data_IF_808277676734
#
_entry.id   IF_808277676734
#
_cell.length_a   1.000
_cell.length_b   1.000
_cell.length_c   1.000
_cell.angle_alpha   90.00
_cell.angle_beta   90.00
_cell.angle_gamma   90.00
#
_symmetry.space_group_name_H-M   'P 1'
#
loop_
_entity.id
_entity.type
_entity.pdbx_description
1 polymer ?
#
# COMPACT_ATOMS: atom_id res chain seq x y z
N UNK A 1 41.11 -35.47 21.83
CA UNK A 1 40.65 -35.73 23.07
C UNK A 1 41.29 -34.79 23.51
N UNK A 2 40.53 -33.55 23.75
CA UNK A 2 40.74 -31.82 24.50
C UNK A 2 41.38 -30.71 23.44
N UNK A 3 40.77 -30.10 23.00
CA UNK A 3 41.27 -28.49 22.82
C UNK A 3 41.88 -27.34 23.73
N UNK A 4 42.32 -26.53 23.86
CA UNK A 4 42.28 -24.84 23.87
C UNK A 4 42.99 -24.26 23.35
N UNK A 5 42.72 -23.43 22.41
CA UNK A 5 42.39 -21.95 22.67
C UNK A 5 43.57 -20.76 23.21
N UNK A 6 43.89 -20.27 21.83
CA UNK A 6 44.19 -19.15 21.76
C UNK A 6 45.17 -17.63 23.01
N UNK A 7 45.86 -17.22 22.83
CA UNK A 7 46.64 -15.88 23.41
C UNK A 7 47.18 -15.46 22.29
N UNK A 8 46.31 -14.15 21.26
CA UNK A 8 47.19 -13.22 21.16
C UNK A 8 46.62 -11.50 21.59
N UNK A 9 48.03 -11.37 22.28
CA UNK A 9 47.24 -10.27 22.83
C UNK A 9 47.33 -9.16 21.54
N UNK A 10 46.50 -8.09 21.81
CA UNK A 10 46.48 -6.53 21.93
C UNK A 10 45.82 -5.63 22.15
N UNK A 11 45.88 -4.63 23.06
CA UNK A 11 45.12 -3.67 24.07
C UNK A 11 43.86 -3.22 23.67
N UNK A 12 43.58 -2.82 24.97
CA UNK A 12 42.43 -2.23 25.35
C UNK A 12 42.97 -0.60 25.45
N UNK A 13 42.18 0.00 24.91
CA UNK A 13 41.73 1.72 25.35
C UNK A 13 40.44 1.81 25.37
N UNK A 14 40.74 2.33 26.87
CA UNK A 14 38.85 2.53 27.91
C UNK A 14 39.14 4.17 27.32
N UNK A 15 37.63 4.65 27.23
CA UNK A 15 37.68 5.86 27.17
C UNK A 15 36.09 6.22 26.76
N UNK A 16 35.64 5.55 27.81
CA UNK A 16 34.17 6.28 28.13
C UNK A 16 33.60 7.55 28.42
N UNK A 17 33.28 8.41 27.96
CA UNK A 17 32.07 9.13 28.10
C UNK A 17 31.97 10.53 27.49
N UNK A 18 30.15 10.44 27.11
CA UNK A 18 29.46 11.35 26.51
C UNK A 18 29.10 12.46 26.57
N UNK A 19 28.72 12.61 25.19
CA UNK A 19 27.25 13.39 25.03
C UNK A 19 26.57 13.40 23.88
N UNK A 20 25.34 12.56 23.65
CA UNK A 20 24.28 12.16 22.94
C UNK A 20 23.23 11.94 23.48
N UNK A 21 22.58 12.94 23.87
CA UNK A 21 21.42 12.87 23.72
C UNK A 21 20.25 12.69 21.83
N UNK A 22 19.51 11.67 21.52
CA UNK A 22 18.49 11.18 22.51
C UNK A 22 17.92 9.66 21.85
N UNK A 23 16.70 9.19 22.30
CA UNK A 23 15.97 8.15 21.90
C UNK A 23 15.25 8.73 21.08
N UNK A 24 14.84 7.82 20.13
CA UNK A 24 14.06 7.18 19.71
C UNK A 24 13.75 5.74 18.66
N UNK A 25 13.18 4.78 19.80
CA UNK A 25 12.69 3.67 19.30
C UNK A 25 11.72 4.00 18.31
N UNK A 26 11.87 3.83 17.02
CA UNK A 26 10.64 3.69 15.90
C UNK A 26 10.15 2.28 15.40
N UNK A 27 9.88 1.85 16.79
CA UNK A 27 8.82 0.16 15.95
C UNK A 27 7.43 0.23 16.44
N UNK A 28 7.42 1.78 15.32
CA UNK A 28 5.52 1.94 14.81
C UNK A 28 5.62 2.84 13.50
N UNK A 29 5.37 1.90 13.11
CA UNK A 29 4.70 1.15 11.75
C UNK A 29 3.88 0.27 11.30
N UNK A 30 3.42 -0.75 12.52
CA UNK A 30 2.60 -1.89 12.09
C UNK A 30 1.42 -1.68 12.94
N UNK A 31 0.90 -0.38 13.22
CA UNK A 31 -0.70 0.10 13.58
C UNK A 31 -0.67 0.83 12.65
N UNK A 32 -0.64 1.03 11.54
CA UNK A 32 -1.31 2.16 11.03
C UNK A 32 -1.90 1.59 8.96
N UNK A 33 -1.39 0.24 9.52
CA UNK A 33 -2.01 -0.50 8.25
C UNK A 33 -3.26 -0.99 8.52
N UNK A 34 -3.63 -1.63 9.49
CA UNK A 34 -4.35 -2.47 10.53
C UNK A 34 -5.80 -1.51 10.13
N UNK A 35 -5.65 -0.70 10.49
CA UNK A 35 -7.00 0.63 10.74
C UNK A 35 -7.99 0.66 9.98
N UNK A 36 -7.11 0.94 8.53
CA UNK A 36 -8.19 1.07 7.11
C UNK A 36 -9.03 0.35 7.27
N UNK A 37 -9.67 -1.19 7.41
CA UNK A 37 -9.79 -2.45 6.99
C UNK A 37 -11.44 -2.52 8.25
N UNK A 38 -11.28 -1.93 9.32
CA UNK A 38 -12.01 -2.06 10.34
C UNK A 38 -13.40 -1.60 10.96
N UNK A 39 -13.79 -0.53 9.89
CA UNK A 39 -14.99 0.36 10.40
C UNK A 39 -15.84 0.83 9.22
N UNK A 40 -16.87 -0.31 8.15
CA UNK A 40 -17.76 0.28 7.94
C UNK A 40 -18.92 -1.06 7.90
N UNK A 41 -19.63 -2.22 8.76
CA UNK A 41 -20.96 -2.11 8.65
C UNK A 41 -21.30 -2.02 10.41
N UNK A 42 -22.99 -1.29 10.32
CA UNK A 42 -24.07 -2.25 10.82
C UNK A 42 -24.73 -1.36 11.04
N UNK A 43 -26.27 -1.31 10.74
CA UNK A 43 -27.26 -1.32 10.61
C UNK A 43 -28.11 0.26 10.55
N UNK A 44 -28.87 0.06 9.49
CA UNK A 44 -30.18 0.70 9.44
C UNK A 44 -31.44 -0.48 10.13
N UNK A 45 -32.30 0.04 10.94
CA UNK A 45 -33.77 -0.80 11.18
C UNK A 45 -34.84 0.04 11.75
N UNK A 46 -35.45 0.99 10.95
CA UNK A 46 -37.12 0.74 11.19
C UNK A 46 -37.44 1.40 12.87
N UNK A 47 -38.70 2.10 12.16
CA UNK A 47 -39.85 2.83 12.64
C UNK A 47 -40.29 3.32 14.24
N UNK A 48 -40.94 4.79 14.30
CA UNK A 48 -42.74 4.58 13.79
C UNK A 48 -42.82 6.34 14.08
N UNK A 49 -43.70 6.72 13.26
CA UNK A 49 -44.41 8.03 13.17
C UNK A 49 -44.57 8.95 14.49
N UNK A 50 -44.74 10.25 14.74
CA UNK A 50 -45.48 11.00 15.27
C UNK A 50 -45.63 12.55 14.83
N UNK A 51 -46.38 12.89 13.95
CA UNK A 51 -46.70 14.30 13.22
C UNK A 51 -46.60 15.29 14.17
N UNK A 52 -45.94 16.63 13.90
CA UNK A 52 -47.10 17.92 14.14
C UNK A 52 -46.49 18.82 13.69
N UNK A 53 -46.96 20.00 13.06
CA UNK A 53 -46.61 21.15 12.11
C UNK A 53 -45.91 21.98 13.46
N UNK A 54 -44.84 22.94 12.95
CA UNK A 54 -45.42 24.26 11.75
C UNK A 54 -43.60 25.02 11.69
N UNK A 55 -43.17 25.56 10.62
CA UNK A 55 -42.64 26.76 10.42
C UNK A 55 -41.31 27.00 10.53
N UNK A 56 -40.15 26.74 9.66
CA UNK A 56 -39.09 28.15 8.90
C UNK A 56 -38.12 27.82 8.73
N UNK A 57 -37.61 27.78 7.67
CA UNK A 57 -36.13 28.55 6.98
C UNK A 57 -35.51 27.06 6.60
N UNK A 58 -34.71 27.00 5.79
CA UNK A 58 -34.48 27.84 4.47
C UNK A 58 -33.26 27.08 3.49
N UNK A 59 -33.28 26.94 2.18
CA UNK A 59 -32.69 26.34 1.36
C UNK A 59 -30.95 25.93 1.49
N UNK A 60 -31.14 24.33 1.27
CA UNK A 60 -29.71 24.22 0.82
C UNK A 60 -29.80 22.66 0.26
N UNK A 61 -30.18 22.66 -0.63
CA UNK A 61 -30.46 21.58 -2.23
C UNK A 61 -29.78 21.75 -3.27
N UNK A 62 -28.56 21.73 -2.74
CA UNK A 62 -26.83 21.77 -3.86
C UNK A 62 -25.89 21.14 -3.58
N UNK A 63 -25.52 20.32 -3.72
CA UNK A 63 -23.81 19.80 -4.10
C UNK A 63 -24.37 18.33 -4.07
N UNK A 64 -25.24 17.99 -4.63
CA UNK A 64 -24.81 16.19 -5.76
C UNK A 64 -24.10 17.25 -7.25
N UNK A 65 -23.38 16.43 -7.30
CA UNK A 65 -22.25 16.84 -8.52
C UNK A 65 -20.55 17.28 -8.40
N UNK A 66 -20.25 16.52 -7.16
CA UNK A 66 -19.01 16.35 -7.61
C UNK A 66 -18.35 15.11 -7.62
N UNK A 67 -17.87 14.13 -9.00
CA UNK A 67 -17.38 13.54 -9.05
C UNK A 67 -17.95 12.58 -10.34
N UNK A 68 -18.51 12.79 -11.26
CA UNK A 68 -18.61 12.51 -12.77
C UNK A 68 -17.99 13.38 -13.63
N UNK A 69 -16.29 12.95 -13.60
CA UNK A 69 -15.71 12.53 -15.14
C UNK A 69 -13.99 11.91 -14.30
N UNK A 70 -14.28 11.02 -13.99
CA UNK A 70 -12.76 10.43 -14.14
C UNK A 70 -13.00 10.38 -15.42
N UNK A 71 -12.31 10.92 -16.49
CA UNK A 71 -11.78 10.53 -17.61
C UNK A 71 -11.38 8.98 -18.11
N UNK A 72 -12.38 7.92 -18.01
CA UNK A 72 -12.11 6.77 -18.55
C UNK A 72 -11.38 6.83 -19.47
N UNK A 73 -9.88 7.34 -19.73
CA UNK A 73 -9.23 6.97 -20.96
C UNK A 73 -8.57 5.54 -20.67
N UNK A 74 -9.72 4.73 -21.20
CA UNK A 74 -9.50 3.23 -21.83
C UNK A 74 -8.02 3.29 -22.59
N UNK A 75 -7.17 2.29 -22.25
CA UNK A 75 -5.77 2.44 -22.82
C UNK A 75 -5.43 2.76 -23.67
N UNK A 76 -4.61 3.82 -24.34
CA UNK A 76 -3.24 3.60 -25.52
C UNK A 76 -2.20 2.52 -25.13
N UNK A 77 -2.69 0.97 -25.83
CA UNK A 77 -2.30 -0.35 -25.47
C UNK A 77 -2.97 -0.89 -24.92
N UNK A 78 -2.39 -1.96 -24.82
CA UNK A 78 -2.70 -3.34 -24.13
C UNK A 78 -2.73 -3.39 -22.58
N UNK A 79 -2.52 -1.54 -21.86
CA UNK A 79 -3.01 -1.81 -20.24
C UNK A 79 -4.37 -0.62 -19.88
N UNK A 80 -4.98 -1.50 -19.63
CA UNK A 80 -6.22 -1.01 -19.05
C UNK A 80 -6.40 0.20 -17.99
N UNK A 81 -5.70 0.30 -17.18
CA UNK A 81 -5.35 1.53 -16.31
C UNK A 81 -4.19 1.63 -16.15
N UNK A 82 -3.51 2.80 -16.72
CA UNK A 82 -1.83 3.34 -16.71
C UNK A 82 -1.99 4.68 -15.73
N UNK A 83 -1.66 3.95 -14.25
CA UNK A 83 -1.50 5.16 -13.42
C UNK A 83 0.20 6.02 -13.70
N UNK A 84 0.38 5.69 -14.59
CA UNK A 84 2.34 6.35 -14.72
C UNK A 84 1.68 7.60 -15.42
N UNK A 85 0.39 7.61 -16.59
CA UNK A 85 0.42 8.82 -17.13
C UNK A 85 -0.89 9.66 -16.22
N UNK A 86 -0.89 9.68 -14.95
CA UNK A 86 -1.67 10.14 -14.07
C UNK A 86 -0.63 11.34 -13.41
N UNK A 87 -1.22 12.13 -12.78
CA UNK A 87 -1.11 13.23 -11.48
C UNK A 87 -0.97 12.22 -10.25
N UNK A 88 -0.29 12.71 -9.10
CA UNK A 88 0.11 11.64 -8.37
C UNK A 88 -1.40 11.82 -7.38
N UNK A 89 -1.89 13.08 -7.51
CA UNK A 89 -3.45 12.92 -6.85
C UNK A 89 -4.46 12.26 -7.23
N UNK A 90 -5.10 11.80 -8.77
CA UNK A 90 -5.19 11.49 -9.96
C UNK A 90 -4.89 9.40 -9.18
N UNK A 91 -3.56 9.22 -9.46
CA UNK A 91 -3.16 7.95 -9.19
C UNK A 91 -3.33 7.52 -8.07
N UNK A 92 -3.23 8.09 -7.40
CA UNK A 92 -3.54 7.60 -5.72
C UNK A 92 -5.14 7.91 -5.16
N UNK A 93 -6.14 8.50 -5.81
CA UNK A 93 -7.32 8.43 -5.77
C UNK A 93 -8.16 7.01 -6.63
N UNK A 94 -7.59 6.49 -7.98
CA UNK A 94 -7.83 5.32 -8.51
C UNK A 94 -7.20 4.48 -7.82
N UNK A 95 -6.34 4.30 -7.20
CA UNK A 95 -5.65 3.22 -6.66
C UNK A 95 -6.85 3.03 -5.67
N UNK A 96 -6.95 3.83 -4.13
CA UNK A 96 -8.08 4.23 -3.59
C UNK A 96 -9.27 3.43 -3.99
N UNK A 97 -9.80 3.57 -5.08
CA UNK A 97 -11.03 3.33 -5.49
C UNK A 97 -10.96 1.53 -5.79
N UNK A 98 -10.21 1.43 -6.45
CA UNK A 98 -9.42 -0.03 -6.41
C UNK A 98 -9.42 -0.89 -5.30
N UNK A 99 -9.04 -0.12 -4.48
CA UNK A 99 -9.09 -1.02 -3.23
C UNK A 99 -10.68 -0.79 -2.21
N UNK A 100 -10.96 0.15 -2.59
CA UNK A 100 -12.64 -0.25 -2.19
C UNK A 100 -13.48 -1.35 -2.65
N UNK A 101 -13.27 -1.20 -4.36
CA UNK A 101 -14.11 -1.62 -5.23
C UNK A 101 -13.38 -3.11 -6.10
N UNK A 102 -12.34 -3.80 -5.29
CA UNK A 102 -11.58 -4.75 -5.60
C UNK A 102 -12.17 -5.36 -6.97
N UNK A 103 -13.30 -6.24 -6.97
CA UNK A 103 -14.10 -6.98 -7.77
C UNK A 103 -14.06 -6.11 -8.94
N UNK A 104 -14.61 -4.79 -9.30
CA UNK A 104 -14.69 -4.14 -10.59
C UNK A 104 -13.25 -4.31 -11.36
N UNK A 105 -12.27 -4.48 -10.79
CA UNK A 105 -10.68 -4.47 -11.33
C UNK A 105 -10.43 -5.90 -11.75
N UNK A 106 -10.86 -6.92 -11.12
CA UNK A 106 -10.50 -8.41 -11.68
C UNK A 106 -9.73 -8.16 -13.14
N UNK A 107 -8.93 -9.08 -13.74
CA UNK A 107 -8.37 -9.11 -14.77
C UNK A 107 -8.10 -7.85 -15.53
N UNK A 108 -8.10 -6.38 -15.34
CA UNK A 108 -7.81 -5.42 -15.57
C UNK A 108 -6.33 -5.53 -15.70
N UNK A 109 -5.24 -5.22 -16.65
CA UNK A 109 -4.04 -4.69 -16.63
C UNK A 109 -3.61 -3.60 -16.41
N UNK A 110 -2.94 -3.25 -14.94
CA UNK A 110 -2.48 -2.23 -14.15
C UNK A 110 -0.92 -2.06 -14.56
N UNK A 111 -0.49 -0.13 -14.62
CA UNK A 111 0.60 -0.06 -14.60
C UNK A 111 0.70 0.68 -13.64
N UNK A 112 1.47 0.64 -13.09
CA UNK A 112 1.78 1.58 -11.99
C UNK A 112 3.31 1.60 -11.44
N UNK A 113 3.97 2.83 -11.23
CA UNK A 113 5.39 3.64 -10.51
C UNK A 113 5.16 3.73 -9.35
N UNK A 114 6.25 3.00 -8.18
CA UNK A 114 6.12 3.76 -7.09
C UNK A 114 7.90 3.13 -6.19
N UNK A 115 7.49 3.16 -4.80
CA UNK A 115 8.79 2.79 -4.41
C UNK A 115 8.70 1.06 -3.75
N UNK A 116 9.93 0.23 -4.17
CA UNK A 116 9.72 -0.82 -3.93
C UNK A 116 10.15 -1.27 -2.21
N UNK A 117 8.76 -1.50 -1.73
CA UNK A 117 8.59 -2.40 -0.62
C UNK A 117 8.45 -4.23 -0.34
N UNK A 118 9.23 -5.08 0.58
CA UNK A 118 9.29 -6.12 1.00
C UNK A 118 8.97 -6.32 2.81
N UNK A 119 7.31 -6.71 2.63
CA UNK A 119 7.08 -6.88 3.75
C UNK A 119 6.95 -8.23 4.29
N UNK A 120 7.01 -9.09 6.03
CA UNK A 120 6.97 -10.25 6.04
C UNK A 120 5.65 -10.26 6.98
N UNK A 121 4.83 -11.66 6.75
CA UNK A 121 3.60 -11.15 7.44
C UNK A 121 3.26 -12.81 7.17
N UNK A 122 3.23 -13.53 8.73
CA UNK A 122 3.35 -12.84 10.12
C UNK A 122 4.87 -12.98 10.12
N UNK A 123 5.59 -12.09 11.24
CA UNK A 123 7.15 -12.24 11.72
C UNK A 123 7.39 -13.77 11.14
N UNK A 124 8.64 -13.94 10.25
CA UNK A 124 9.05 -14.78 10.35
C UNK A 124 8.28 -15.79 9.09
N UNK A 125 7.18 -15.39 8.66
CA UNK A 125 6.44 -15.67 7.21
C UNK A 125 7.06 -15.19 5.57
N UNK A 126 6.18 -15.52 4.82
CA UNK A 126 6.45 -14.81 3.94
C UNK A 126 6.59 -13.64 3.57
N UNK A 127 7.00 -13.43 2.44
CA UNK A 127 7.68 -12.11 2.01
C UNK A 127 6.33 -11.53 0.94
N UNK A 128 5.79 -10.37 1.35
CA UNK A 128 4.79 -9.61 -0.01
C UNK A 128 5.43 -8.54 -0.03
N UNK A 129 4.91 -7.83 -1.37
CA UNK A 129 5.86 -7.63 -2.61
C UNK A 129 5.18 -6.05 -2.83
N UNK A 130 5.44 -4.53 -2.67
CA UNK A 130 4.51 -3.90 -3.06
C UNK A 130 5.51 -2.89 -3.87
N UNK A 131 4.81 -2.09 -4.70
CA UNK A 131 5.41 -0.62 -5.13
C UNK A 131 3.76 0.34 -4.31
N UNK A 132 4.82 0.91 -3.64
CA UNK A 132 4.55 1.94 -2.85
C UNK A 132 4.33 3.52 -3.42
N UNK A 133 3.21 3.61 -3.53
CA UNK A 133 2.51 5.12 -4.41
C UNK A 133 2.35 6.09 -2.87
N UNK A 134 2.76 7.08 -3.35
CA UNK A 134 2.68 7.96 -2.48
C UNK A 134 2.00 9.42 -3.45
N UNK A 135 1.37 10.05 -2.06
CA UNK A 135 0.94 11.34 -2.65
C UNK A 135 1.49 12.50 -2.68
N UNK A 136 0.80 13.34 -3.27
CA UNK A 136 2.07 14.75 -4.13
C UNK A 136 2.60 15.24 -2.90
N UNK A 137 2.21 14.90 -1.64
CA UNK A 137 2.73 15.68 -0.85
C UNK A 137 3.55 14.33 0.18
N UNK A 138 3.61 13.31 -0.08
CA UNK A 138 4.41 12.18 0.34
C UNK A 138 4.45 12.01 1.75
N UNK A 139 3.16 12.36 2.25
CA UNK A 139 2.52 12.20 4.12
C UNK A 139 1.20 11.03 4.08
N UNK A 140 1.07 10.53 2.63
CA UNK A 140 0.08 9.13 2.64
C UNK A 140 0.70 7.97 1.73
N UNK A 141 0.72 7.00 2.39
CA UNK A 141 1.22 5.72 0.90
C UNK A 141 -0.03 5.04 0.76
N UNK A 142 -0.02 4.42 -0.24
CA UNK A 142 -0.83 3.15 -0.75
C UNK A 142 0.21 2.07 -1.66
N UNK A 143 0.31 0.79 -0.88
CA UNK A 143 1.13 -0.26 -1.31
C UNK A 143 -0.01 -0.95 -2.56
N UNK A 144 0.57 -1.48 -3.58
CA UNK A 144 -0.22 -2.28 -4.65
C UNK A 144 1.21 -3.49 -4.76
N UNK A 145 0.17 -4.25 -3.53
CA UNK A 145 0.84 -6.08 -3.82
C UNK A 145 0.82 -6.36 -5.42
N UNK A 146 2.05 -6.89 -5.35
CA UNK A 146 2.02 -8.12 -6.85
C UNK A 146 3.15 -9.13 -6.69
N UNK A 147 3.29 -10.41 -7.59
CA UNK A 147 3.66 -11.17 -7.20
C UNK A 147 4.23 -11.27 -8.98
N UNK A 148 5.51 -11.64 -8.83
CA UNK A 148 6.74 -11.46 -9.70
C UNK A 148 6.17 -13.26 -10.30
N UNK A 149 6.18 -12.95 -11.45
CA UNK A 149 5.75 -14.55 -12.10
C UNK A 149 7.25 -14.67 -12.25
N UNK A 150 7.78 -16.69 -12.21
CA UNK A 150 8.80 -17.00 -12.10
C UNK A 150 9.90 -17.52 -11.06
N UNK A 151 10.51 -17.95 -11.44
CA UNK A 151 12.06 -18.15 -10.09
C UNK A 151 12.45 -17.02 -9.99
N UNK A 152 11.95 -16.15 -8.30
CA UNK A 152 12.57 -14.91 -7.97
C UNK A 152 12.87 -15.15 -6.30
N UNK A 153 14.30 -15.24 -6.07
CA UNK A 153 14.71 -15.09 -4.64
C UNK A 153 14.64 -13.82 -3.90
N UNK A 154 13.87 -13.70 -3.41
CA UNK A 154 13.90 -12.13 -2.21
C UNK A 154 15.40 -13.02 -1.30
N UNK A 155 16.30 -11.83 -0.72
CA UNK A 155 16.60 -10.34 -1.50
C UNK A 155 17.40 -10.44 -3.08
N UNK A 156 17.87 -11.37 -3.25
CA UNK A 156 18.59 -11.40 -4.51
C UNK A 156 18.49 -10.70 -5.93
N UNK A 157 17.45 -11.39 -6.49
CA UNK A 157 16.67 -10.59 -7.78
C UNK A 157 15.54 -9.57 -7.66
N UNK A 158 15.48 -9.74 -6.12
CA UNK A 158 14.45 -8.40 -6.04
C UNK A 158 15.17 -6.71 -6.10
N UNK A 159 14.37 -5.95 -6.30
CA UNK A 159 14.94 -4.29 -5.94
C UNK A 159 15.53 -3.92 -4.70
N UNK A 160 16.57 -3.09 -4.74
CA UNK A 160 16.31 -2.49 -3.13
C UNK A 160 15.28 -2.14 -2.41
N UNK A 161 15.33 -2.03 -1.25
CA UNK A 161 14.11 -1.72 -0.54
C UNK A 161 14.26 -0.04 -0.74
N UNK A 162 13.24 0.17 -1.02
CA UNK A 162 12.87 1.89 -1.36
C UNK A 162 13.36 2.65 -2.67
N UNK A 163 13.91 1.50 -3.53
CA UNK A 163 14.11 1.76 -4.95
C UNK A 163 13.03 2.17 -5.99
N UNK A 164 12.83 3.22 -6.67
CA UNK A 164 11.91 3.43 -7.37
C UNK A 164 11.94 2.25 -8.38
N UNK A 165 10.79 1.98 -8.50
CA UNK A 165 9.97 0.54 -9.52
C UNK A 165 8.73 1.07 -10.20
N UNK A 166 8.40 0.38 -11.65
CA UNK A 166 7.32 0.18 -12.20
C UNK A 166 6.81 -1.22 -12.20
N UNK A 167 5.62 -1.42 -12.00
CA UNK A 167 5.08 -3.12 -12.38
C UNK A 167 3.77 -3.04 -13.42
N UNK A 168 3.93 -3.76 -14.41
CA UNK A 168 2.51 -3.75 -14.89
C UNK A 168 2.34 -5.29 -14.74
N UNK A 169 0.87 -5.97 -14.26
CA UNK A 169 0.64 -6.82 -14.22
C UNK A 169 -0.81 -6.76 -14.67
N UNK A 170 -1.52 -7.75 -14.49
CA UNK A 170 -3.11 -7.85 -14.10
C UNK A 170 -3.73 -8.48 -12.60
N UNK A 171 -4.39 -7.47 -12.59
CA UNK A 171 -5.41 -7.48 -11.29
C UNK A 171 -6.17 -9.07 -11.28
N UNK A 172 -5.28 -10.13 -10.08
CA UNK A 172 -6.04 -11.23 -9.24
C UNK A 172 -6.68 -10.95 -8.12
N UNK A 173 -7.40 -11.40 -8.09
CA UNK A 173 -8.24 -11.83 -6.38
C UNK A 173 -7.13 -12.43 -5.52
N UNK A 174 -7.27 -12.22 -4.47
CA UNK A 174 -7.18 -13.58 -3.37
C UNK A 174 -8.46 -12.91 -2.34
N UNK A 175 -7.92 -13.89 -1.23
CA UNK A 175 -8.65 -14.14 -0.07
C UNK A 175 -7.35 -14.19 1.21
N UNK A 176 -7.77 -12.83 2.07
CA UNK A 176 -7.15 -12.88 3.37
C UNK A 176 -7.28 -12.67 4.22
N UNK A 177 -7.65 -13.29 5.40
CA UNK A 177 -7.97 -13.23 7.20
C UNK A 177 -9.26 -12.74 7.03
N UNK A 178 -10.64 -13.54 6.06
CA UNK A 178 -11.84 -12.76 5.18
C UNK A 178 -11.91 -11.70 4.78
N UNK A 179 -11.17 -11.53 4.16
CA UNK A 179 -11.44 -10.11 3.18
C UNK A 179 -11.01 -10.38 2.21
N UNK A 180 -11.06 -9.98 0.52
CA UNK A 180 -11.04 -10.05 -0.64
C UNK A 180 -10.13 -8.70 -0.85
N UNK A 181 -8.61 -9.15 -1.02
CA UNK A 181 -8.06 -8.35 -1.72
C UNK A 181 -7.41 -8.49 -3.04
N UNK A 182 -6.30 -7.89 -3.32
CA UNK A 182 -6.01 -7.85 -4.68
C UNK A 182 -4.64 -8.10 -4.75
N UNK A 183 -3.65 -8.42 -5.64
CA UNK A 183 -2.10 -8.07 -6.34
C UNK A 183 -2.53 -8.04 -8.12
N UNK A 184 -1.08 -7.58 -8.30
CA UNK A 184 -0.74 -7.48 -9.73
C UNK A 184 0.06 -8.88 -9.77
N UNK A 185 -0.56 -9.64 -10.67
CA UNK A 185 0.52 -11.09 -11.31
C UNK A 185 1.22 -9.91 -12.63
N UNK A 186 2.49 -10.23 -12.37
CA UNK A 186 3.32 -9.58 -13.23
C UNK A 186 4.75 -10.34 -13.63
N UNK A 187 5.12 -10.08 -15.27
CA UNK A 187 6.06 -10.72 -15.73
C UNK A 187 7.18 -9.83 -15.40
N UNK A 188 7.41 -8.62 -15.35
CA UNK A 188 8.63 -7.86 -15.08
C UNK A 188 8.34 -6.90 -13.90
N UNK A 189 9.55 -6.39 -13.39
CA UNK A 189 10.03 -5.14 -12.70
C UNK A 189 10.92 -4.47 -13.50
N UNK A 190 10.18 -3.38 -13.54
CA UNK A 190 11.45 -2.53 -13.88
C UNK A 190 11.82 -1.30 -12.52
N UNK A 191 13.24 -1.26 -13.22
CA UNK A 191 14.08 -0.28 -11.59
C UNK A 191 13.89 0.84 -13.01
N UNK A 192 14.33 2.05 -12.02
CA UNK A 192 14.85 3.33 -12.79
C UNK A 192 16.02 3.36 -11.65
N UNK A 193 17.27 3.91 -12.42
CA UNK A 193 18.55 4.52 -12.21
C UNK A 193 18.43 5.78 -11.80
#
# INVERSE_FOLDING_TARGET
MKARIKQILILAAFGILLSGCSEQENSASLKEIQDLQAADQTKEETSREQTKENASQEQTETASSFAEKATETEGVGDIDIDLTQMSSTMAYAKLYDMMLSTTAYEGKKVKVTGYFGAYQYPEGGDYYFYALVTDEAACCQLGVEFVWNGEHVYPEDYPQSGQKITVTGVVELYERDGYTRYHLICDDVLTEE
#
